data_IF_686723934561
#
_entry.id   IF_686723934561
#
_cell.length_a   1.000
_cell.length_b   1.000
_cell.length_c   1.000
_cell.angle_alpha   90.00
_cell.angle_beta   90.00
_cell.angle_gamma   90.00
#
_symmetry.space_group_name_H-M   'P 1'
#
loop_
_entity.id
_entity.type
_entity.pdbx_description
1 polymer ?
#
# COMPACT_ATOMS: atom_id res chain seq x y z
N UNK A 1 1.79 22.93 16.55
CA UNK A 1 2.81 22.11 15.40
C UNK A 1 2.76 20.38 16.23
N UNK A 2 1.46 19.84 16.31
CA UNK A 2 2.05 18.18 16.50
C UNK A 2 2.35 17.32 15.32
N UNK A 3 3.50 17.10 15.59
CA UNK A 3 4.04 15.88 14.46
C UNK A 3 3.49 14.89 14.46
N UNK A 4 3.22 14.14 13.32
CA UNK A 4 2.20 12.86 12.65
C UNK A 4 2.96 11.81 13.78
N UNK A 5 2.14 11.24 14.44
CA UNK A 5 2.03 10.23 15.31
C UNK A 5 2.78 8.67 14.29
N UNK A 6 3.78 8.38 14.08
CA UNK A 6 4.62 7.21 13.42
C UNK A 6 3.56 6.04 14.19
N UNK A 7 3.28 5.54 13.16
CA UNK A 7 2.51 4.06 13.24
C UNK A 7 3.68 2.87 13.92
N UNK A 8 3.32 2.87 14.99
CA UNK A 8 3.90 1.73 15.92
C UNK A 8 3.47 0.18 15.33
N UNK A 9 3.99 -0.31 14.72
CA UNK A 9 3.63 -1.72 14.08
C UNK A 9 3.12 -2.83 16.01
N UNK A 10 2.31 -3.52 15.69
CA UNK A 10 1.99 -4.35 16.98
C UNK A 10 3.32 -5.17 17.34
N UNK A 11 2.98 -4.67 18.49
CA UNK A 11 4.06 -5.80 19.61
C UNK A 11 4.00 -6.99 19.24
N UNK A 12 4.31 -7.76 18.58
CA UNK A 12 4.89 -9.29 18.71
C UNK A 12 4.94 -9.23 19.99
N UNK A 13 4.38 -10.27 20.09
CA UNK A 13 4.80 -11.24 21.49
C UNK A 13 5.95 -12.86 21.41
N UNK A 14 6.84 -12.31 21.83
CA UNK A 14 8.05 -13.11 22.11
C UNK A 14 7.84 -14.49 21.46
N UNK A 15 8.38 -15.08 20.46
CA UNK A 15 8.73 -15.81 19.78
C UNK A 15 10.02 -16.06 19.13
N UNK A 16 11.59 -16.33 19.38
CA UNK A 16 12.35 -16.49 18.16
C UNK A 16 12.47 -15.23 17.40
N UNK A 17 13.75 -14.45 17.25
CA UNK A 17 14.33 -13.31 16.54
C UNK A 17 14.38 -14.08 15.23
N UNK A 18 13.22 -13.99 14.77
CA UNK A 18 13.36 -13.74 12.90
C UNK A 18 13.78 -12.81 12.59
N UNK A 19 15.03 -12.76 11.80
CA UNK A 19 15.49 -11.50 10.66
C UNK A 19 14.92 -11.28 9.85
N UNK A 20 13.67 -10.29 10.31
CA UNK A 20 12.79 -9.95 8.94
C UNK A 20 13.08 -8.71 8.72
N UNK A 21 12.99 -8.04 7.19
CA UNK A 21 13.24 -6.71 6.49
C UNK A 21 11.74 -6.53 5.76
N UNK A 22 11.39 -5.44 5.85
CA UNK A 22 10.79 -4.50 4.90
C UNK A 22 11.59 -3.87 4.33
N UNK A 23 11.08 -3.98 2.70
CA UNK A 23 11.47 -2.70 2.02
C UNK A 23 10.39 -2.49 0.97
N UNK A 24 10.35 -1.00 1.53
CA UNK A 24 9.18 -0.21 0.38
C UNK A 24 10.09 0.13 -0.61
N UNK A 25 9.46 0.12 -1.29
CA UNK A 25 9.34 0.86 -2.77
C UNK A 25 8.82 1.51 -3.64
N UNK A 26 9.18 3.16 -3.31
CA UNK A 26 8.58 4.26 -4.24
C UNK A 26 9.38 4.41 -5.79
N UNK A 27 8.18 5.42 -5.97
CA UNK A 27 9.06 5.64 -7.73
C UNK A 27 10.35 6.40 -7.94
N UNK A 28 10.40 6.68 -6.68
CA UNK A 28 11.88 7.64 -6.62
C UNK A 28 12.97 6.95 -5.42
N UNK A 29 12.73 5.62 -5.28
CA UNK A 29 13.62 5.28 -4.15
C UNK A 29 13.18 3.83 -3.60
N UNK A 30 13.84 3.76 -2.42
CA UNK A 30 13.69 2.28 -1.23
C UNK A 30 13.54 2.87 0.04
N UNK A 31 13.32 2.79 0.95
CA UNK A 31 13.19 2.09 2.54
C UNK A 31 13.30 0.80 3.27
N UNK A 32 13.98 0.57 4.12
CA UNK A 32 14.36 -0.57 4.84
C UNK A 32 14.46 -0.28 5.77
N UNK A 33 13.37 -1.09 6.78
CA UNK A 33 12.69 -1.32 8.24
C UNK A 33 12.80 -2.32 8.49
N UNK A 34 14.03 -2.74 9.53
CA UNK A 34 14.38 -3.89 9.97
C UNK A 34 13.38 -3.92 11.70
N UNK A 35 13.64 -4.63 12.75
CA UNK A 35 13.09 -4.48 14.43
C UNK A 35 14.73 -3.74 15.08
N UNK A 36 15.06 -3.20 14.66
CA UNK A 36 16.24 -2.37 15.12
C UNK A 36 16.23 -1.37 14.44
N UNK A 37 16.24 -0.83 12.89
CA UNK A 37 16.51 0.33 12.19
C UNK A 37 15.54 1.11 11.59
N UNK A 38 15.63 1.93 11.33
CA UNK A 38 14.62 2.37 9.86
C UNK A 38 15.75 3.15 9.02
N UNK A 39 16.31 2.49 8.07
CA UNK A 39 17.30 3.48 7.25
C UNK A 39 16.23 3.49 5.73
N UNK A 40 16.65 4.98 5.94
CA UNK A 40 15.66 6.04 4.13
C UNK A 40 16.83 6.22 3.55
N UNK A 41 16.37 6.18 2.10
CA UNK A 41 17.74 6.17 0.65
C UNK A 41 16.82 7.07 0.69
N UNK A 42 17.15 8.19 -0.30
CA UNK A 42 16.33 9.14 -1.01
C UNK A 42 17.08 8.72 -2.54
N UNK A 43 16.24 8.53 -3.64
CA UNK A 43 16.42 8.91 -5.01
C UNK A 43 17.40 7.52 -5.61
N UNK A 44 16.64 6.75 -5.54
CA UNK A 44 17.15 5.55 -6.73
C UNK A 44 16.00 4.84 -7.69
N UNK A 45 16.14 5.52 -9.17
CA UNK A 45 15.33 4.59 -9.81
C UNK A 45 15.76 3.77 -9.70
N UNK A 46 14.79 2.28 -10.17
CA UNK A 46 15.63 1.05 -9.92
C UNK A 46 16.12 0.53 -11.84
N UNK A 47 17.25 1.29 -12.06
CA UNK A 47 17.82 0.60 -13.41
C UNK A 47 19.21 -0.39 -12.79
N UNK A 48 19.59 -0.95 -13.95
CA UNK A 48 20.86 -1.88 -13.94
C UNK A 48 21.86 -1.39 -12.92
N UNK A 49 22.04 0.08 -13.23
CA UNK A 49 23.08 0.50 -12.19
C UNK A 49 22.67 0.59 -10.84
N UNK A 50 21.51 0.56 -10.21
CA UNK A 50 21.12 0.60 -9.19
C UNK A 50 20.26 -1.06 -8.39
N UNK A 51 20.75 -1.69 -9.31
CA UNK A 51 21.08 -3.11 -8.97
C UNK A 51 22.09 -3.38 -7.75
N UNK A 52 23.40 -2.61 -7.94
CA UNK A 52 24.82 -2.51 -6.82
C UNK A 52 24.21 -1.94 -5.79
N UNK A 53 23.36 -0.97 -5.90
CA UNK A 53 22.85 -0.51 -4.44
C UNK A 53 22.12 -1.68 -3.59
N UNK A 54 21.02 -1.79 -4.19
CA UNK A 54 20.73 -3.41 -3.49
C UNK A 54 21.34 -4.19 -3.22
N UNK A 55 22.24 -4.39 -4.01
CA UNK A 55 23.71 -5.80 -3.66
C UNK A 55 24.22 -5.00 -2.84
N UNK A 56 24.47 -3.74 -2.77
CA UNK A 56 25.08 -3.32 -1.53
C UNK A 56 24.66 -3.11 0.05
N UNK A 57 23.09 -2.66 0.38
CA UNK A 57 22.31 -3.05 1.35
C UNK A 57 21.83 -4.46 1.55
N UNK A 58 21.64 -5.50 0.76
CA UNK A 58 21.42 -6.31 1.59
C UNK A 58 22.70 -7.18 2.21
N UNK A 59 24.18 -6.53 1.16
CA UNK A 59 25.39 -6.82 1.29
C UNK A 59 25.92 -6.11 2.54
N UNK A 60 25.06 -5.33 3.45
CA UNK A 60 25.89 -4.70 4.27
C UNK A 60 25.55 -5.22 5.48
N UNK A 61 25.14 -6.37 5.64
CA UNK A 61 25.50 -7.25 6.82
C UNK A 61 25.69 -8.65 6.25
N UNK A 62 26.75 -8.96 5.50
CA UNK A 62 27.22 -10.61 4.90
C UNK A 62 26.73 -11.71 6.36
N UNK A 63 26.42 -11.10 7.54
CA UNK A 63 26.50 -12.44 8.37
C UNK A 63 24.71 -12.13 9.16
N UNK A 64 23.89 -11.43 8.26
CA UNK A 64 22.61 -11.16 8.34
C UNK A 64 21.58 -11.91 7.37
N UNK A 65 21.37 -13.12 7.15
CA UNK A 65 20.87 -13.70 6.10
C UNK A 65 19.58 -13.24 6.97
N UNK A 66 18.79 -12.54 5.82
CA UNK A 66 16.75 -12.11 6.53
C UNK A 66 16.05 -13.53 6.11
N UNK A 67 15.78 -14.25 7.39
CA UNK A 67 15.17 -15.22 7.04
C UNK A 67 13.39 -14.76 6.27
N UNK A 68 12.88 -13.50 6.34
CA UNK A 68 11.69 -13.38 5.68
C UNK A 68 12.29 -11.76 5.33
N UNK A 69 11.11 -11.48 3.67
CA UNK A 69 11.71 -10.27 3.50
C UNK A 69 9.96 -9.87 3.09
N UNK A 70 9.48 -8.72 3.61
CA UNK A 70 8.33 -7.76 3.21
C UNK A 70 8.62 -7.07 2.10
N UNK A 71 8.44 -7.35 0.92
CA UNK A 71 8.21 -6.27 -0.18
C UNK A 71 6.91 -5.82 -0.40
N UNK A 72 7.05 -4.00 -0.07
CA UNK A 72 5.62 -3.13 -0.23
C UNK A 72 6.09 -2.39 -1.15
N UNK A 73 5.15 -2.01 -2.13
CA UNK A 73 5.26 -1.73 -2.92
C UNK A 73 4.31 -0.43 -3.06
N UNK A 74 4.79 0.82 -3.18
CA UNK A 74 4.03 2.07 -2.89
C UNK A 74 4.05 2.90 -4.22
N UNK A 75 4.13 2.26 -5.16
CA UNK A 75 4.49 2.93 -6.83
C UNK A 75 3.03 2.39 -7.77
N UNK A 76 2.48 3.26 -8.27
CA UNK A 76 1.52 3.00 -9.40
C UNK A 76 0.36 2.98 -8.51
N UNK A 77 -1.01 2.92 -9.73
CA UNK A 77 -2.21 2.84 -9.02
C UNK A 77 -2.70 0.99 -8.49
N UNK A 78 -3.30 1.28 -7.94
CA UNK A 78 -4.58 -0.09 -7.58
C UNK A 78 -5.73 -0.21 -7.91
N UNK A 79 -6.33 -1.28 -8.01
CA UNK A 79 -7.87 -1.09 -8.22
C UNK A 79 -8.79 -2.38 -7.34
N UNK A 80 -9.30 -1.49 -6.66
CA UNK A 80 -10.34 -3.17 -5.88
C UNK A 80 -11.34 -3.33 -6.95
N UNK A 81 -11.46 -4.98 -6.83
CA UNK A 81 -12.40 -5.26 -7.04
C UNK A 81 -13.23 -6.61 -6.62
N UNK A 82 -14.38 -6.10 -6.75
CA UNK A 82 -15.02 -6.98 -5.70
C UNK A 82 -15.31 -8.86 -6.44
N UNK A 83 -14.93 -9.87 -5.35
CA UNK A 83 -14.38 -10.74 -5.75
C UNK A 83 -15.46 -11.60 -6.86
N UNK A 84 -16.34 -11.95 -6.42
CA UNK A 84 -17.42 -12.55 -7.26
C UNK A 84 -17.91 -11.77 -8.41
N UNK A 85 -16.65 -10.04 -9.27
CA UNK A 85 -16.25 -9.78 -10.68
C UNK A 85 -15.65 -10.32 -11.02
N UNK A 86 -14.93 -10.85 -9.99
CA UNK A 86 -13.41 -11.10 -10.55
C UNK A 86 -13.08 -12.65 -11.12
N UNK A 87 -12.45 -12.33 -12.15
CA UNK A 87 -11.77 -13.32 -13.15
C UNK A 87 -9.77 -13.47 -13.69
N UNK A 88 -9.13 -14.04 -12.81
CA UNK A 88 -7.34 -14.33 -13.42
C UNK A 88 -7.49 -14.22 -14.81
N UNK A 89 -8.37 -14.34 -15.73
CA UNK A 89 -8.25 -14.30 -16.95
C UNK A 89 -8.58 -13.24 -17.62
N UNK A 90 -8.82 -12.59 -17.35
CA UNK A 90 -9.44 -11.09 -17.37
C UNK A 90 -8.55 -9.95 -16.79
N UNK A 91 -7.50 -9.99 -16.15
CA UNK A 91 -6.52 -9.18 -15.68
C UNK A 91 -5.97 -7.92 -16.65
N UNK A 92 -5.54 -8.31 -17.50
CA UNK A 92 -5.56 -7.44 -18.74
C UNK A 92 -6.99 -6.32 -19.22
N UNK A 93 -7.52 -7.06 -19.27
CA UNK A 93 -9.11 -6.11 -19.66
C UNK A 93 -9.50 -5.02 -18.05
N UNK A 94 -9.42 -5.52 -17.13
CA UNK A 94 -9.55 -4.77 -15.81
C UNK A 94 -8.66 -3.35 -16.14
N UNK A 95 -7.55 -3.90 -15.78
CA UNK A 95 -6.86 -2.77 -15.93
C UNK A 95 -6.22 -1.85 -17.07
N UNK A 96 -6.53 -2.75 -18.51
CA UNK A 96 -6.64 -1.52 -19.52
C UNK A 96 -7.77 -0.33 -19.14
N UNK A 97 -9.53 -1.33 -18.57
CA UNK A 97 -10.11 -0.02 -18.59
C UNK A 97 -10.00 1.05 -17.21
N UNK A 98 -9.46 0.61 -16.80
CA UNK A 98 -8.28 1.55 -15.17
C UNK A 98 -7.21 2.43 -15.59
N UNK A 99 -6.58 2.10 -15.99
CA UNK A 99 -5.33 2.38 -16.26
C UNK A 99 -4.74 2.57 -18.18
N UNK A 100 -5.35 2.77 -18.96
CA UNK A 100 -5.26 2.68 -20.27
C UNK A 100 -4.09 3.17 -21.11
N UNK A 101 -3.08 3.85 -20.54
CA UNK A 101 -1.50 4.34 -20.65
C UNK A 101 -0.33 3.80 -19.82
N UNK A 102 -1.27 2.65 -19.16
CA UNK A 102 0.26 1.87 -18.73
C UNK A 102 1.22 0.84 -19.49
N UNK A 103 2.46 0.75 -19.22
CA UNK A 103 2.89 -0.38 -20.39
C UNK A 103 2.84 -1.29 -19.17
N UNK A 104 3.48 -2.26 -20.24
CA UNK A 104 3.37 -4.22 -20.17
C UNK A 104 4.26 -4.67 -18.68
N UNK A 105 4.11 -3.90 -17.74
CA UNK A 105 4.15 -4.23 -16.22
C UNK A 105 3.41 -5.73 -16.24
N UNK A 106 3.48 -6.90 -14.89
CA UNK A 106 3.29 -7.65 -14.77
C UNK A 106 2.35 -7.50 -13.67
N UNK A 107 0.51 -7.89 -14.16
CA UNK A 107 0.24 -7.60 -13.09
C UNK A 107 -0.03 -8.84 -12.12
N UNK A 108 -0.75 -8.15 -10.84
CA UNK A 108 -0.77 -9.29 -9.68
C UNK A 108 -1.81 -8.52 -9.16
N UNK A 109 -1.81 -9.87 -7.96
CA UNK A 109 -3.35 -9.10 -7.24
C UNK A 109 -2.81 -9.78 -6.00
N UNK A 110 -3.71 -9.72 -4.53
CA UNK A 110 -3.93 -9.50 -3.22
C UNK A 110 -5.51 -9.81 -3.39
N UNK A 111 -5.59 -10.56 -2.23
CA UNK A 111 -7.27 -10.77 -1.51
C UNK A 111 -7.27 -10.47 -0.15
N UNK A 112 -8.22 -9.97 -0.15
CA UNK A 112 -9.12 -9.72 1.51
C UNK A 112 -10.61 -10.58 1.66
N UNK A 113 -10.58 -11.74 2.23
CA UNK A 113 -11.58 -12.10 2.48
C UNK A 113 -12.77 -11.70 3.34
N UNK A 114 -12.31 -10.90 4.31
CA UNK A 114 -13.02 -10.42 5.05
C UNK A 114 -14.11 -9.52 4.85
N UNK A 115 -13.27 -8.70 3.43
CA UNK A 115 -14.77 -7.68 2.45
C UNK A 115 -15.01 -8.46 1.77
N UNK A 116 -14.48 -9.35 0.89
CA UNK A 116 -14.47 -10.32 -0.54
C UNK A 116 -14.15 -8.99 -1.58
N UNK A 117 -12.82 -8.63 -1.74
CA UNK A 117 -12.16 -8.34 -2.49
C UNK A 117 -10.76 -8.67 -3.11
N UNK A 118 -10.34 -7.88 -4.11
CA UNK A 118 -9.03 -8.43 -5.18
C UNK A 118 -8.67 -6.98 -5.09
N UNK A 119 -7.24 -6.71 -4.48
CA UNK A 119 -6.80 -5.60 -4.78
C UNK A 119 -5.32 -5.67 -6.00
N UNK A 120 -5.78 -5.07 -6.78
CA UNK A 120 -5.08 -5.68 -8.31
C UNK A 120 -4.40 -4.22 -8.48
N UNK A 121 -2.85 -4.87 -8.82
CA UNK A 121 -2.01 -3.77 -9.16
C UNK A 121 -0.59 -4.22 -10.47
N UNK A 122 0.01 -3.18 -10.11
CA UNK A 122 1.37 -3.66 -11.25
C UNK A 122 2.92 -4.25 -10.17
N UNK A 123 3.35 -4.69 -10.87
CA UNK A 123 4.64 -5.81 -10.37
C UNK A 123 5.88 -5.26 -10.69
N UNK A 124 6.73 -4.88 -10.19
CA UNK A 124 8.28 -4.87 -10.77
C UNK A 124 8.87 -5.78 -10.62
N UNK A 125 9.09 -6.78 -11.94
CA UNK A 125 9.24 -8.23 -11.79
C UNK A 125 10.92 -8.28 -11.33
N UNK A 126 11.93 -7.44 -12.18
CA UNK A 126 13.04 -7.47 -11.96
C UNK A 126 13.70 -7.30 -9.85
N UNK A 127 13.46 -6.55 -9.33
CA UNK A 127 13.16 -6.60 -8.30
C UNK A 127 12.97 -7.74 -6.89
N UNK A 128 11.74 -8.07 -7.09
CA UNK A 128 10.97 -9.12 -6.70
C UNK A 128 11.75 -10.65 -7.01
N UNK A 129 12.36 -10.68 -8.44
CA UNK A 129 13.37 -12.08 -8.58
C UNK A 129 14.27 -11.49 -8.56
N UNK A 130 14.94 -10.56 -8.11
CA UNK A 130 16.10 -10.36 -7.18
C UNK A 130 16.20 -11.08 -6.05
N UNK A 131 14.99 -10.29 -5.03
CA UNK A 131 15.08 -10.80 -3.58
C UNK A 131 14.97 -12.02 -3.02
N UNK A 132 13.85 -12.63 -4.66
CA UNK A 132 13.69 -14.23 -4.12
C UNK A 132 14.82 -14.92 -4.63
N UNK A 133 15.77 -14.65 -5.23
CA UNK A 133 17.05 -15.28 -5.27
C UNK A 133 18.01 -15.30 -4.06
N UNK A 134 17.65 -14.36 -3.50
CA UNK A 134 18.59 -13.83 -1.76
C UNK A 134 17.64 -14.21 -0.48
N UNK A 135 16.50 -14.65 -0.30
CA UNK A 135 16.14 -14.60 0.85
C UNK A 135 15.16 -16.31 0.73
N UNK A 136 15.34 -16.67 1.93
CA UNK A 136 14.45 -18.01 1.93
C UNK A 136 12.86 -17.63 1.74
N UNK A 137 11.79 -17.03 2.58
CA UNK A 137 10.97 -16.25 1.79
C UNK A 137 10.58 -14.70 1.07
N UNK A 138 10.43 -14.50 0.55
CA UNK A 138 9.79 -13.28 -0.19
C UNK A 138 8.33 -13.07 -0.07
N UNK A 139 7.81 -12.26 0.70
CA UNK A 139 6.33 -11.69 0.70
C UNK A 139 5.73 -10.35 -0.34
N UNK A 140 5.42 -10.21 -1.29
CA UNK A 140 5.17 -9.26 -1.71
C UNK A 140 3.53 -8.47 -1.63
N UNK A 141 3.34 -7.39 -1.35
CA UNK A 141 2.05 -6.88 -1.42
C UNK A 141 2.13 -5.34 -1.49
N UNK A 142 1.13 -4.67 -1.77
CA UNK A 142 0.64 -3.16 -2.18
C UNK A 142 0.98 -2.29 -0.59
N UNK A 143 1.15 -0.99 -0.58
CA UNK A 143 0.77 -0.82 0.85
C UNK A 143 -0.73 0.04 0.83
N UNK A 144 -0.91 -0.24 -0.30
CA UNK A 144 -2.86 0.48 -0.03
C UNK A 144 -3.39 -1.17 0.62
N UNK A 145 -2.63 -2.37 0.34
CA UNK A 145 -3.26 -3.50 1.19
C UNK A 145 -3.52 -3.51 2.90
N UNK A 146 -1.50 -2.90 2.80
CA UNK A 146 -1.71 -2.96 4.39
C UNK A 146 -2.43 -2.12 4.92
N UNK A 147 -2.57 -0.55 4.61
CA UNK A 147 -3.38 0.47 5.30
C UNK A 147 -4.67 0.20 5.22
N UNK A 148 -5.66 -0.72 4.53
CA UNK A 148 -6.91 -1.17 4.27
C UNK A 148 -6.21 -2.00 5.22
N UNK A 149 -5.78 -3.09 5.34
CA UNK A 149 -5.84 -3.99 6.68
C UNK A 149 -5.87 -3.56 8.04
N UNK A 150 -4.73 -2.54 8.38
CA UNK A 150 -4.93 -1.58 9.40
C UNK A 150 -6.42 -0.83 9.86
N UNK A 151 -7.07 -0.43 8.68
CA UNK A 151 -7.99 0.33 8.99
C UNK A 151 -9.39 -0.71 9.02
N UNK A 152 -9.41 -1.88 8.56
CA UNK A 152 -10.46 -2.79 9.23
C UNK A 152 -10.43 -3.60 10.31
N UNK A 153 -8.93 -3.15 11.07
CA UNK A 153 -8.74 -3.82 12.97
C UNK A 153 -9.31 -2.63 13.40
N UNK A 154 -9.53 -1.16 12.83
CA UNK A 154 -10.15 -0.46 13.45
C UNK A 154 -11.58 0.23 13.32
N UNK A 155 -11.84 -0.19 12.50
CA UNK A 155 -13.44 -0.63 11.76
C UNK A 155 -14.24 0.17 13.27
N UNK A 156 -14.44 -0.90 14.33
CA UNK A 156 -15.43 -1.31 15.30
C UNK A 156 -15.46 0.04 15.94
N UNK A 157 -14.02 0.42 15.77
CA UNK A 157 -13.99 1.98 17.13
C UNK A 157 -14.85 3.30 16.49
N UNK A 158 -15.63 3.16 15.97
CA UNK A 158 -16.18 4.47 15.30
C UNK A 158 -17.27 4.10 14.67
N UNK A 159 -18.67 4.00 15.15
CA UNK A 159 -20.01 3.91 15.11
C UNK A 159 -20.12 4.74 13.11
N UNK A 160 -21.48 3.67 12.92
CA UNK A 160 -21.63 4.56 11.58
C UNK A 160 -20.78 4.66 10.11
N UNK A 161 -20.91 5.64 9.30
CA UNK A 161 -20.74 5.97 7.94
C UNK A 161 -18.86 6.30 8.45
N UNK A 162 -18.29 6.02 7.58
CA UNK A 162 -16.41 6.59 8.04
C UNK A 162 -15.75 6.52 6.34
N UNK A 163 -15.32 8.13 6.66
CA UNK A 163 -14.42 7.88 5.09
C UNK A 163 -12.75 8.78 6.27
N UNK A 164 -11.99 7.21 6.03
CA UNK A 164 -10.45 7.10 6.28
C UNK A 164 -9.76 8.14 4.96
N UNK A 165 -9.37 8.93 5.73
CA UNK A 165 -7.58 9.60 4.83
C UNK A 165 -6.59 9.37 4.77
N UNK A 166 -5.77 9.16 3.76
CA UNK A 166 -4.29 8.91 4.00
C UNK A 166 -3.08 9.88 3.66
N UNK A 167 -2.87 10.70 3.80
CA UNK A 167 -2.31 11.91 3.42
C UNK A 167 -0.62 11.59 2.56
N UNK A 168 -0.48 11.48 1.90
CA UNK A 168 1.05 11.65 1.30
C UNK A 168 1.59 12.99 1.06
N UNK A 169 2.72 13.51 0.14
CA UNK A 169 3.56 14.12 -0.03
C UNK A 169 2.52 15.48 -1.34
N UNK A 170 2.26 14.58 -2.00
CA UNK A 170 1.45 14.62 -3.44
C UNK A 170 0.07 14.26 -4.04
N UNK A 171 -0.02 13.87 -3.09
CA UNK A 171 -1.65 12.86 -2.92
C UNK A 171 -2.08 12.29 -1.48
N UNK A 172 -3.36 11.95 -1.78
CA UNK A 172 -4.11 11.62 -0.75
C UNK A 172 -5.45 9.86 -1.17
N UNK A 173 -5.34 9.48 -0.41
CA UNK A 173 -5.92 7.89 -0.28
C UNK A 173 -7.29 8.42 0.04
N UNK A 174 -8.36 7.75 -0.42
CA UNK A 174 -9.67 7.89 0.72
C UNK A 174 -10.63 7.13 0.34
N UNK A 175 -10.79 5.88 1.81
CA UNK A 175 -11.65 4.81 1.68
C UNK A 175 -13.18 5.17 2.39
N UNK A 176 -14.16 4.78 1.92
CA UNK A 176 -15.37 5.03 2.42
C UNK A 176 -15.99 3.65 2.90
N UNK A 177 -16.62 3.78 4.18
CA UNK A 177 -17.13 2.53 4.49
C UNK A 177 -19.11 3.25 4.79
N UNK A 178 -20.09 2.29 4.60
CA UNK A 178 -21.10 2.34 4.98
C UNK A 178 -21.30 1.12 6.05
N UNK A 179 -21.27 2.05 7.85
CA UNK A 179 -20.88 1.13 8.93
C UNK A 179 -19.74 0.41 8.52
N UNK A 180 -19.59 -0.69 8.48
CA UNK A 180 -18.51 -1.43 8.24
C UNK A 180 -18.02 -2.29 6.97
N UNK A 181 -19.05 -1.90 5.72
CA UNK A 181 -18.99 -2.76 4.53
C UNK A 181 -18.12 -1.13 4.08
N UNK A 182 -17.09 -1.64 3.28
CA UNK A 182 -16.46 -1.36 2.25
C UNK A 182 -17.06 -0.39 1.10
N UNK A 183 -17.21 0.50 0.74
CA UNK A 183 -18.08 0.93 -0.97
C UNK A 183 -16.65 1.71 -1.55
N UNK A 184 -15.99 2.23 -1.66
CA UNK A 184 -14.93 2.88 -2.59
C UNK A 184 -13.42 3.58 -1.44
N UNK A 185 -12.73 3.21 -2.52
CA UNK A 185 -11.68 3.28 -2.84
C UNK A 185 -10.89 4.35 -3.53
N UNK A 186 -10.48 5.75 -3.38
CA UNK A 186 -9.85 6.34 -4.64
C UNK A 186 -8.73 6.95 -4.26
N UNK A 187 -7.28 7.21 -5.14
CA UNK A 187 -6.34 8.19 -4.90
C UNK A 187 -6.61 9.21 -5.57
N UNK A 188 -6.27 10.79 -5.06
CA UNK A 188 -6.44 11.88 -5.96
C UNK A 188 -5.16 12.86 -5.56
N UNK A 189 -4.79 13.81 -6.68
CA UNK A 189 -3.52 14.72 -6.12
C UNK A 189 -4.16 15.63 -5.42
N UNK A 190 -2.39 16.26 -4.61
CA UNK A 190 -2.67 16.82 -3.14
C UNK A 190 -2.17 17.92 -4.14
N UNK A 191 -2.82 18.88 -5.13
CA UNK A 191 -2.53 20.35 -5.52
C UNK A 191 -2.26 21.30 -4.72
N UNK A 192 -3.81 21.51 -3.90
CA UNK A 192 -4.04 22.24 -3.14
C UNK A 192 -5.27 21.96 -2.29
N UNK A 193 -5.12 22.86 -0.78
CA UNK A 193 -6.52 22.78 0.09
C UNK A 193 -7.72 23.04 -0.70
N UNK A 194 -7.66 23.66 -1.41
CA UNK A 194 -9.11 23.42 -2.43
C UNK A 194 -9.63 22.08 -2.89
N UNK A 195 -8.28 21.98 -3.58
CA UNK A 195 -8.47 20.48 -4.64
C UNK A 195 -8.92 19.43 -3.48
N UNK A 196 -7.98 19.15 -2.20
CA UNK A 196 -8.62 18.70 -1.60
C UNK A 196 -10.10 18.27 -0.81
N UNK A 197 -10.44 19.77 -1.05
CA UNK A 197 -11.87 20.24 -0.22
C UNK A 197 -12.73 19.47 -0.96
N UNK A 198 -12.57 20.17 -2.40
CA UNK A 198 -13.59 19.34 -3.42
C UNK A 198 -13.65 18.08 -3.79
N UNK A 199 -12.47 17.16 -3.30
CA UNK A 199 -12.64 15.95 -3.85
C UNK A 199 -12.88 15.03 -2.50
N UNK A 200 -13.02 15.49 -1.32
CA UNK A 200 -13.79 15.41 -0.13
C UNK A 200 -15.24 15.93 -0.13
N UNK A 201 -15.63 16.61 -0.37
CA UNK A 201 -17.17 16.90 -0.60
C UNK A 201 -17.74 16.42 -2.13
N UNK A 202 -17.42 16.27 -2.89
CA UNK A 202 -17.76 15.75 -3.77
C UNK A 202 -17.99 13.94 -3.70
N UNK A 203 -17.23 13.03 -2.63
CA UNK A 203 -17.13 11.59 -2.49
C UNK A 203 -18.54 11.92 -1.70
N UNK A 204 -18.56 13.10 -0.20
CA UNK A 204 -19.18 12.42 0.64
C UNK A 204 -20.92 13.27 -0.37
N UNK A 205 -21.04 13.63 -0.84
CA UNK A 205 -22.27 14.20 -2.24
C UNK A 205 -22.34 12.95 -3.01
N UNK A 206 -21.59 12.02 -3.58
CA UNK A 206 -21.98 10.75 -4.08
C UNK A 206 -22.53 9.68 -3.18
N UNK A 207 -21.90 9.66 -2.14
CA UNK A 207 -22.21 8.91 -1.23
C UNK A 207 -24.27 9.57 -0.56
N UNK A 208 -24.51 10.77 -0.66
CA UNK A 208 -25.64 10.92 -0.36
C UNK A 208 -25.80 11.00 1.01
N UNK A 209 -24.56 11.04 1.49
CA UNK A 209 -24.60 11.33 3.08
C UNK A 209 -24.69 12.80 4.08
N UNK A 210 -25.24 13.23 4.92
CA UNK A 210 -25.58 14.09 5.45
C UNK A 210 -23.89 14.41 6.07
N UNK A 211 -23.64 15.58 6.12
CA UNK A 211 -21.97 16.07 7.02
C UNK A 211 -22.33 15.46 8.14
N UNK A 212 -23.16 15.53 8.79
CA UNK A 212 -23.23 15.53 10.15
C UNK A 212 -23.34 14.15 10.66
N UNK A 213 -23.63 13.02 9.99
CA UNK A 213 -23.90 11.65 10.28
C UNK A 213 -22.56 10.77 9.58
N UNK A 214 -21.53 11.44 9.54
CA UNK A 214 -20.38 10.35 9.02
C UNK A 214 -19.12 10.89 10.26
N UNK A 215 -18.18 9.62 10.31
CA UNK A 215 -17.02 10.05 10.69
C UNK A 215 -15.70 10.24 9.70
N UNK A 216 -15.02 11.61 10.29
CA UNK A 216 -13.98 11.60 8.97
C UNK A 216 -12.45 11.28 10.05
N UNK A 217 -11.51 10.04 9.54
CA UNK A 217 -10.49 9.63 10.20
C UNK A 217 -9.22 9.76 9.50
N UNK A 218 -8.03 10.77 10.24
CA UNK A 218 -6.63 10.63 9.50
C UNK A 218 -5.69 9.93 10.04
#
# INVERSE_FOLDING_TARGET
METGQLFLMPEKNNSSHTNSLSIHSYKNGFSFCTSESIDFQETISFNEETRHIFESLLHYSPEKQYDDIQWICHDGPCLFIPKPLFSESKLKEYWQFFAPKSSSSKLVYDQNEVQKLILMYEERPLVFDYLKAHAKSVERTHYIKKLFDCILQKLSKYPGNKVYIHLSKDSFDVFVFKGDQFELYNTFELISEETFLYYLFFIVEQMKWNPDEFSMIF
#
